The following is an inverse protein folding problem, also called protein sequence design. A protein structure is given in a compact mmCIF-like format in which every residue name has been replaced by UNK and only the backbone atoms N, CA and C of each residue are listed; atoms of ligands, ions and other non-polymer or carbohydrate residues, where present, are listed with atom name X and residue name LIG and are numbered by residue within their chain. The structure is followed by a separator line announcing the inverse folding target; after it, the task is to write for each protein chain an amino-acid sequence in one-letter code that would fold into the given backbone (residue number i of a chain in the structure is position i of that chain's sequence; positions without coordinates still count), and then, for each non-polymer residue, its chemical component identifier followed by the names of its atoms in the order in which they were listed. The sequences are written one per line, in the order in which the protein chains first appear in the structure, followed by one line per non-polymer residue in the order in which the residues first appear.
data_IF_296772194112
#
_entry.id   IF_296772194112
#
_cell.length_a   1.000
_cell.length_b   1.000
_cell.length_c   1.000
_cell.angle_alpha   90.00
_cell.angle_beta   90.00
_cell.angle_gamma   90.00
#
_symmetry.space_group_name_H-M   'P 1'
#
loop_
_entity.id
_entity.type
_entity.pdbx_description
1 polymer ?
#
# COMPACT_ATOMS: atom_id res chain seq x y z
N UNK A 1 13.42 -6.24 6.00
CA UNK A 1 12.69 -5.34 6.81
C UNK A 1 11.16 -5.51 6.01
N UNK A 2 9.92 -5.59 6.99
CA UNK A 2 8.44 -5.43 6.71
C UNK A 2 8.29 -4.37 7.73
N UNK A 3 7.16 -3.84 7.00
CA UNK A 3 5.84 -2.78 8.03
C UNK A 3 4.93 -3.88 8.82
N UNK A 4 4.84 -4.77 8.84
CA UNK A 4 3.52 -5.89 9.06
C UNK A 4 3.07 -4.71 10.92
N UNK A 5 4.11 -4.59 11.35
CA UNK A 5 3.39 -4.50 13.06
C UNK A 5 2.73 -2.88 12.54
N UNK A 6 3.44 -2.08 11.69
CA UNK A 6 2.87 -0.85 11.56
C UNK A 6 1.55 -0.65 10.83
N UNK A 7 1.22 -1.82 10.15
CA UNK A 7 -0.05 -1.80 9.26
C UNK A 7 -0.99 -2.35 10.17
N UNK A 8 -0.55 -3.47 11.03
CA UNK A 8 -1.37 -3.80 12.34
C UNK A 8 -2.22 -2.78 13.00
N UNK A 9 -1.13 -1.44 13.79
CA UNK A 9 -1.44 -0.84 14.79
C UNK A 9 -2.60 0.55 13.17
N UNK A 10 -2.25 0.72 12.42
CA UNK A 10 -2.88 1.67 11.33
C UNK A 10 -4.60 1.13 11.23
N UNK A 11 -4.61 -0.16 11.08
CA UNK A 11 -6.07 -1.01 10.61
C UNK A 11 -6.84 -0.90 12.31
N UNK A 12 -5.81 -0.27 13.16
CA UNK A 12 -6.45 -0.31 15.03
C UNK A 12 -6.69 -1.79 15.37
N UNK A 13 -5.72 -2.51 15.21
CA UNK A 13 -5.18 -3.86 15.70
C UNK A 13 -3.85 -3.83 16.54
N UNK A 14 -4.04 -4.92 17.38
CA UNK A 14 -3.14 -5.04 18.56
C UNK A 14 -2.49 -6.25 17.70
N UNK A 15 -1.24 -6.92 17.89
CA UNK A 15 -0.57 -8.09 17.42
C UNK A 15 -1.12 -9.07 18.53
N UNK A 16 -1.96 -8.59 19.17
CA UNK A 16 -2.81 -9.57 20.48
C UNK A 16 -4.78 -9.88 19.76
N UNK A 17 -4.95 -8.75 19.52
CA UNK A 17 -6.36 -9.07 18.63
C UNK A 17 -6.31 -9.62 17.17
N UNK A 18 -5.08 -9.47 16.91
CA UNK A 18 -4.89 -9.84 15.43
C UNK A 18 -4.88 -11.71 15.55
N UNK A 19 -4.08 -11.53 16.20
CA UNK A 19 -4.26 -13.05 17.18
C UNK A 19 -5.24 -14.25 17.15
N UNK A 20 -5.77 -13.11 18.00
CA UNK A 20 -7.50 -13.81 18.25
C UNK A 20 -8.49 -13.86 17.26
N UNK A 21 -8.02 -12.79 16.00
CA UNK A 21 -8.74 -12.72 14.86
C UNK A 21 -8.58 -14.06 14.46
N UNK A 22 -7.44 -14.40 13.90
CA UNK A 22 -6.96 -15.82 12.96
C UNK A 22 -6.49 -16.70 13.73
N UNK A 23 -7.10 -16.92 15.25
CA UNK A 23 -6.80 -18.21 15.93
C UNK A 23 -5.89 -19.37 16.20
N UNK A 24 -4.78 -17.83 16.30
CA UNK A 24 -3.44 -18.27 16.85
C UNK A 24 -3.42 -17.24 18.28
N UNK A 25 -2.06 -18.18 18.94
CA UNK A 25 -1.80 -17.46 19.83
C UNK A 25 -0.62 -15.76 19.48
N UNK A 26 -0.94 -15.19 20.92
CA UNK A 26 -0.06 -13.89 20.71
C UNK A 26 1.87 -14.34 20.44
N UNK A 27 2.49 -15.25 21.04
CA UNK A 27 3.81 -15.68 21.05
C UNK A 27 3.69 -16.28 19.93
N UNK A 28 3.05 -17.52 19.25
CA UNK A 28 3.02 -17.86 17.87
C UNK A 28 3.35 -16.88 16.77
N UNK A 29 2.18 -16.08 16.89
CA UNK A 29 2.10 -15.07 15.69
C UNK A 29 3.11 -13.91 16.09
N UNK A 30 4.00 -13.17 17.44
CA UNK A 30 5.27 -13.10 16.86
C UNK A 30 6.36 -13.02 17.17
N UNK A 31 6.29 -14.98 16.96
CA UNK A 31 7.35 -15.73 16.55
C UNK A 31 7.53 -15.67 14.78
N UNK A 32 6.15 -15.72 13.92
CA UNK A 32 5.55 -15.73 12.98
C UNK A 32 6.07 -14.11 12.13
N UNK A 33 6.43 -13.17 13.13
CA UNK A 33 6.26 -11.74 12.38
C UNK A 33 7.77 -11.58 12.13
N UNK A 34 8.47 -12.54 13.19
CA UNK A 34 10.41 -12.02 12.63
C UNK A 34 11.01 -12.94 11.31
N UNK A 35 10.26 -13.96 10.89
CA UNK A 35 10.56 -14.29 9.51
C UNK A 35 9.27 -14.93 9.26
N UNK A 36 8.15 -14.43 8.60
CA UNK A 36 7.04 -14.61 8.24
C UNK A 36 7.33 -15.20 6.59
N UNK A 37 6.36 -16.34 6.53
CA UNK A 37 6.05 -17.75 5.52
C UNK A 37 5.01 -17.00 5.19
N UNK A 38 5.45 -17.52 3.76
CA UNK A 38 4.51 -16.98 2.63
C UNK A 38 2.82 -17.06 3.01
N UNK A 39 2.16 -18.15 3.28
CA UNK A 39 1.30 -18.42 4.03
C UNK A 39 0.60 -17.75 5.10
N UNK A 40 1.74 -17.28 6.09
CA UNK A 40 1.25 -15.93 7.48
C UNK A 40 1.11 -14.51 6.87
N UNK A 41 1.96 -14.44 5.40
CA UNK A 41 2.00 -12.75 5.21
C UNK A 41 0.12 -13.14 4.79
N UNK A 42 0.23 -14.16 3.81
CA UNK A 42 -1.16 -14.03 3.11
C UNK A 42 -2.64 -14.18 4.01
N UNK A 43 -2.28 -14.67 4.94
CA UNK A 43 -3.47 -15.24 6.34
C UNK A 43 -3.81 -13.55 7.41
N UNK A 44 -2.22 -12.98 7.31
CA UNK A 44 -2.48 -11.39 8.09
C UNK A 44 -2.88 -10.60 7.27
N UNK A 45 -2.38 -10.76 5.86
CA UNK A 45 -3.30 -9.67 5.08
C UNK A 45 -4.61 -9.66 4.63
N UNK A 46 -5.37 -10.71 4.44
CA UNK A 46 -6.04 -11.36 4.62
C UNK A 46 -7.25 -10.57 5.84
N UNK A 47 -6.79 -10.60 7.24
CA UNK A 47 -7.43 -10.57 8.18
C UNK A 47 -7.08 -9.39 8.13
N UNK A 48 -6.48 -8.29 7.81
CA UNK A 48 -6.18 -6.84 7.68
C UNK A 48 -7.81 -6.60 6.72
N UNK A 49 -7.57 -7.04 5.39
CA UNK A 49 -8.72 -6.55 4.69
C UNK A 49 -7.56 -5.81 3.95
N UNK A 50 -5.77 -5.95 3.67
CA UNK A 50 -5.06 -5.00 2.74
C UNK A 50 -4.33 -6.04 1.47
N UNK A 51 -4.19 -5.16 0.22
CA UNK A 51 -3.25 -5.46 -0.25
C UNK A 51 -1.31 -6.45 -0.12
N UNK A 52 -1.26 -7.50 -0.19
CA UNK A 52 -0.19 -8.00 0.47
C UNK A 52 1.24 -6.95 0.32
N UNK A 53 1.25 -6.25 -0.62
CA UNK A 53 2.19 -5.01 -1.12
C UNK A 53 2.92 -4.40 0.71
N UNK A 54 1.12 -4.07 0.75
CA UNK A 54 1.00 -3.05 1.96
C UNK A 54 2.13 -3.50 3.26
N UNK A 55 2.12 -4.74 3.53
CA UNK A 55 3.04 -5.22 4.18
C UNK A 55 4.27 -4.73 4.74
N UNK A 56 4.61 -4.49 3.12
CA UNK A 56 5.86 -3.91 2.72
C UNK A 56 6.52 -2.82 2.45
N UNK A 57 5.47 -1.67 1.84
CA UNK A 57 5.89 -0.42 2.07
C UNK A 57 4.27 0.56 2.25
N UNK A 58 4.21 1.53 2.39
CA UNK A 58 2.96 2.21 2.74
C UNK A 58 1.98 2.85 2.06
N UNK A 59 1.19 2.95 1.36
CA UNK A 59 0.35 3.63 0.21
C UNK A 59 1.11 5.11 -0.11
N UNK A 60 1.31 5.81 1.03
CA UNK A 60 2.16 6.92 0.65
C UNK A 60 3.82 6.92 0.37
N UNK A 61 4.32 5.77 0.19
CA UNK A 61 6.01 5.53 0.54
C UNK A 61 5.90 4.73 -1.40
N UNK A 62 4.48 4.41 -1.93
CA UNK A 62 4.30 3.89 -3.55
C UNK A 62 3.76 4.98 -4.06
N UNK A 63 2.66 5.83 -3.86
CA UNK A 63 2.20 7.34 -4.42
C UNK A 63 2.96 8.01 -4.79
N UNK A 64 4.04 7.93 -4.06
CA UNK A 64 4.43 9.69 -3.86
C UNK A 64 4.44 10.34 -3.43
N UNK A 65 4.68 11.04 -2.97
CA UNK A 65 3.97 12.74 -2.13
C UNK A 65 3.70 13.56 -2.74
N UNK A 66 2.21 12.90 -3.06
CA UNK A 66 0.89 13.65 -3.56
C UNK A 66 1.61 14.61 -4.76
N UNK A 67 2.33 14.37 -5.81
CA UNK A 67 3.05 15.49 -6.59
C UNK A 67 1.83 15.41 -7.85
N UNK A 68 1.33 16.88 -8.36
CA UNK A 68 0.35 17.08 -9.11
C UNK A 68 0.06 15.67 -10.44
N UNK A 69 -0.93 15.00 -10.55
CA UNK A 69 -0.90 13.70 -11.61
C UNK A 69 -1.83 14.23 -12.19
N UNK A 70 -1.84 15.21 -13.80
CA UNK A 70 -2.79 14.98 -14.82
C UNK A 70 -2.81 13.49 -15.92
N UNK A 71 -4.10 13.40 -16.33
CA UNK A 71 -3.89 12.23 -16.66
C UNK A 71 -5.06 12.66 -18.13
N UNK A 72 -4.62 12.96 -19.02
CA UNK A 72 -5.49 13.45 -20.06
C UNK A 72 -5.73 12.08 -21.78
N UNK A 73 -6.81 11.74 -21.55
CA UNK A 73 -7.16 10.93 -22.70
C UNK A 73 -7.79 11.90 -23.93
N UNK A 74 -7.09 12.07 -25.05
CA UNK A 74 -7.37 12.23 -26.27
C UNK A 74 -7.68 11.31 -27.33
N UNK A 75 -8.64 10.91 -27.50
CA UNK A 75 -9.29 9.31 -28.12
C UNK A 75 -8.78 8.03 -28.33
N UNK A 76 -7.51 7.62 -28.35
CA UNK A 76 -6.93 6.46 -28.00
C UNK A 76 -5.50 6.66 -27.33
N UNK A 77 -5.09 8.25 -27.47
CA UNK A 77 -3.95 8.50 -26.62
C UNK A 77 -4.18 8.82 -25.29
N UNK A 78 -2.98 8.49 -24.49
CA UNK A 78 -3.35 8.70 -23.22
C UNK A 78 -1.63 9.64 -22.97
N UNK A 79 -2.05 10.51 -22.22
CA UNK A 79 -0.96 11.35 -22.16
C UNK A 79 -0.73 11.82 -20.46
N UNK A 80 0.28 11.84 -19.83
CA UNK A 80 0.59 11.99 -18.55
C UNK A 80 1.10 13.49 -18.07
N UNK A 81 0.92 14.37 -17.38
CA UNK A 81 1.80 15.38 -16.65
C UNK A 81 2.14 15.13 -15.20
N UNK A 82 3.33 15.25 -14.71
CA UNK A 82 3.53 15.58 -13.40
C UNK A 82 3.59 16.34 -12.89
N UNK A 83 3.30 17.54 -13.41
CA UNK A 83 3.75 19.06 -13.07
C UNK A 83 2.54 20.03 -13.68
N UNK A 84 2.36 20.96 -13.12
CA UNK A 84 1.55 22.13 -14.09
C UNK A 84 2.09 22.69 -15.25
N UNK A 85 3.68 22.52 -14.87
CA UNK A 85 4.11 23.05 -16.25
C UNK A 85 4.00 22.11 -17.37
N UNK A 86 4.08 21.13 -17.11
CA UNK A 86 4.01 19.85 -18.17
C UNK A 86 2.68 19.95 -18.69
N UNK A 87 1.75 20.10 -18.10
CA UNK A 87 0.12 20.01 -17.92
C UNK A 87 0.04 21.52 -19.24
N UNK A 88 0.45 22.43 -18.79
CA UNK A 88 0.60 23.83 -19.86
C UNK A 88 1.21 23.55 -21.02
N UNK A 89 2.10 22.61 -21.32
CA UNK A 89 2.98 22.35 -22.53
C UNK A 89 2.13 21.88 -23.03
N UNK A 90 1.59 20.22 -22.58
CA UNK A 90 0.79 19.66 -23.54
C UNK A 90 -0.27 20.04 -24.10
N UNK A 91 -1.04 21.12 -23.02
CA UNK A 91 -2.17 21.55 -23.76
C UNK A 91 -1.91 22.91 -24.65
N UNK A 92 -0.74 23.65 -24.56
CA UNK A 92 -0.37 24.34 -25.34
C UNK A 92 0.09 23.85 -26.48
N UNK A 93 0.79 23.13 -26.92
CA UNK A 93 1.23 22.40 -27.89
C UNK A 93 -0.11 21.74 -29.03
N UNK A 94 -1.04 21.97 -28.42
CA UNK A 94 -2.13 21.49 -28.99
C UNK A 94 -3.44 22.80 -29.76
N UNK A 95 -2.98 24.11 -29.51
CA UNK A 95 -3.53 25.40 -30.03
C UNK A 95 -3.14 25.19 -31.28
#
# INVERSE_FOLDING_TARGET
MNRIEDVIKEHGYTVTSLAEKIGTSKQNLFAKLKSPSYPTLVEIATALDVPMWQLFASPEEIAGAGDFVALIKDGSEIYHADSWQELEKLVSNRK
#
